data_IF_254314356478
#
_entry.id   IF_254314356478
#
_cell.length_a   1.000
_cell.length_b   1.000
_cell.length_c   1.000
_cell.angle_alpha   90.00
_cell.angle_beta   90.00
_cell.angle_gamma   90.00
#
_symmetry.space_group_name_H-M   'P 1'
#
loop_
_entity.id
_entity.type
_entity.pdbx_description
1 polymer ?
#
# COMPACT_ATOMS: atom_id res chain seq x y z
N UNK A 1 17.49 26.96 -11.65
CA UNK A 1 17.19 27.01 -9.92
C UNK A 1 16.60 27.99 -9.65
N UNK A 2 15.83 28.30 -9.26
CA UNK A 2 14.49 29.33 -9.31
C UNK A 2 12.96 29.01 -9.39
N UNK A 3 12.95 28.57 -10.37
CA UNK A 3 11.29 28.21 -10.71
C UNK A 3 11.39 26.78 -9.94
N UNK A 4 12.12 25.78 -9.66
CA UNK A 4 12.25 24.77 -8.89
C UNK A 4 11.70 25.04 -7.02
N UNK A 5 12.16 25.83 -6.68
CA UNK A 5 11.59 26.47 -5.41
C UNK A 5 10.25 26.78 -5.28
N UNK A 6 9.72 27.67 -6.26
CA UNK A 6 8.56 28.27 -6.39
C UNK A 6 7.44 27.22 -6.59
N UNK A 7 7.53 26.07 -7.35
CA UNK A 7 6.60 24.92 -7.62
C UNK A 7 6.62 24.45 -5.87
N UNK A 8 7.83 24.29 -5.25
CA UNK A 8 7.80 23.69 -4.16
C UNK A 8 7.01 24.41 -2.87
N UNK A 9 7.17 25.80 -3.22
CA UNK A 9 6.49 26.78 -2.28
C UNK A 9 5.02 26.45 -2.40
N UNK A 10 4.41 26.65 -3.50
CA UNK A 10 3.34 26.17 -3.91
C UNK A 10 2.47 24.34 -3.50
N UNK A 11 3.53 24.08 -3.75
CA UNK A 11 2.95 22.36 -3.12
C UNK A 11 2.57 22.43 -1.61
N UNK A 12 3.31 23.07 -0.78
CA UNK A 12 3.39 23.11 0.37
C UNK A 12 2.12 24.15 0.82
N UNK A 13 1.70 25.15 0.43
CA UNK A 13 1.12 26.12 0.67
C UNK A 13 -0.33 25.57 0.47
N UNK A 14 -0.35 24.44 -0.52
CA UNK A 14 -1.59 23.52 -0.81
C UNK A 14 -2.22 22.41 0.39
N UNK A 15 -0.66 21.95 0.74
CA UNK A 15 -0.70 20.81 1.64
C UNK A 15 -1.28 21.40 3.34
N UNK A 16 -0.96 23.20 3.37
CA UNK A 16 -0.98 23.50 4.52
C UNK A 16 -2.39 24.20 4.37
N UNK A 17 -3.42 24.65 3.22
CA UNK A 17 -4.35 24.89 2.90
C UNK A 17 -5.10 23.73 3.87
N UNK A 18 -5.35 22.28 2.75
CA UNK A 18 -5.82 21.07 3.52
C UNK A 18 -5.58 20.28 4.71
N UNK A 19 -4.86 21.08 5.64
CA UNK A 19 -4.26 20.69 6.96
C UNK A 19 -5.54 21.60 7.92
N UNK A 20 -5.64 22.34 7.38
CA UNK A 20 -6.45 23.56 8.40
C UNK A 20 -8.08 22.77 8.36
N UNK A 21 -8.29 22.28 7.51
CA UNK A 21 -9.90 21.40 7.64
C UNK A 21 -9.58 20.13 8.39
N UNK A 22 -8.77 19.74 8.98
CA UNK A 22 -9.02 18.28 9.82
C UNK A 22 -9.40 18.87 11.30
N UNK A 23 -10.37 18.45 11.52
CA UNK A 23 -11.20 19.18 13.12
C UNK A 23 -10.30 18.00 13.85
N UNK A 24 -9.59 18.67 15.19
CA UNK A 24 -8.74 18.39 16.30
C UNK A 24 -7.05 18.57 16.10
N UNK A 25 -7.10 19.13 14.56
CA UNK A 25 -5.40 19.54 14.16
C UNK A 25 -5.24 21.33 14.46
N UNK A 26 -6.15 22.01 15.26
CA UNK A 26 -6.04 23.27 15.88
C UNK A 26 -4.61 23.33 16.55
N UNK A 27 -3.97 24.19 15.84
CA UNK A 27 -2.32 24.60 16.60
C UNK A 27 -3.05 25.36 17.93
N UNK A 28 -3.22 25.01 18.86
CA UNK A 28 -3.18 25.64 20.48
C UNK A 28 -2.19 27.38 20.25
N UNK A 29 -3.54 28.21 20.99
CA UNK A 29 -2.89 29.63 20.87
C UNK A 29 -1.76 29.25 21.55
N UNK A 30 -0.41 29.55 21.08
CA UNK A 30 0.79 30.07 21.63
C UNK A 30 0.98 31.00 23.03
N UNK A 31 1.57 30.51 23.73
CA UNK A 31 1.43 31.33 25.10
C UNK A 31 2.06 32.86 24.20
N UNK A 32 1.85 34.03 24.57
CA UNK A 32 2.78 35.05 24.39
C UNK A 32 3.80 35.23 24.60
N UNK A 33 4.75 35.05 25.01
CA UNK A 33 5.84 34.71 25.71
C UNK A 33 6.70 33.69 25.91
N UNK A 34 7.37 32.95 24.88
CA UNK A 34 8.14 31.93 24.27
C UNK A 34 9.08 32.89 24.26
N UNK A 35 10.36 32.63 25.09
CA UNK A 35 11.68 33.41 24.15
C UNK A 35 11.88 32.91 23.42
N UNK A 36 12.25 32.83 21.89
CA UNK A 36 13.06 31.98 21.19
C UNK A 36 14.04 32.76 20.83
N UNK A 37 14.97 31.88 20.95
CA UNK A 37 16.39 32.56 21.11
C UNK A 37 17.14 33.13 19.34
N UNK A 38 17.47 33.87 19.41
CA UNK A 38 17.32 34.90 17.70
C UNK A 38 18.17 33.79 16.69
N UNK A 39 18.55 33.14 17.24
CA UNK A 39 19.69 32.12 16.36
C UNK A 39 18.27 31.43 16.20
N UNK A 40 17.51 30.75 16.33
CA UNK A 40 16.58 29.81 15.79
C UNK A 40 15.18 31.14 14.48
N UNK A 41 15.18 32.07 15.41
CA UNK A 41 14.98 33.13 13.98
C UNK A 41 15.58 33.42 12.94
N UNK A 42 16.65 33.39 12.97
CA UNK A 42 17.69 33.42 11.90
C UNK A 42 17.79 32.09 10.84
N UNK A 43 17.90 30.66 12.04
CA UNK A 43 17.82 29.90 10.86
C UNK A 43 16.36 29.55 10.40
N UNK A 44 15.67 29.93 10.40
CA UNK A 44 13.96 29.46 10.97
C UNK A 44 13.79 28.76 9.17
N UNK A 45 14.57 29.54 8.23
CA UNK A 45 13.95 28.49 6.81
C UNK A 45 14.64 27.29 6.42
N UNK A 46 15.93 27.28 7.15
CA UNK A 46 16.91 25.99 7.20
C UNK A 46 16.04 25.06 7.85
N UNK A 47 15.19 25.42 9.02
CA UNK A 47 14.66 24.53 9.59
C UNK A 47 13.26 24.01 8.80
N UNK A 48 13.05 24.86 7.85
CA UNK A 48 11.47 24.45 7.14
C UNK A 48 12.07 24.15 6.11
N UNK A 49 13.10 23.99 5.50
CA UNK A 49 13.84 23.53 4.37
C UNK A 49 14.01 22.11 4.66
N UNK A 50 14.77 21.83 5.73
CA UNK A 50 15.37 20.88 6.57
C UNK A 50 14.02 19.52 6.84
N UNK A 51 12.68 20.20 7.02
CA UNK A 51 12.03 19.88 7.42
C UNK A 51 11.10 19.19 6.33
N UNK A 52 10.95 20.16 5.40
CA UNK A 52 10.38 19.52 4.07
C UNK A 52 10.71 18.45 3.01
N UNK A 53 12.50 18.57 3.46
CA UNK A 53 13.58 17.52 2.69
C UNK A 53 12.95 16.39 3.73
N UNK A 54 12.83 16.37 5.18
CA UNK A 54 12.26 15.36 5.73
C UNK A 54 11.18 14.28 5.42
N UNK A 55 10.07 15.39 5.13
CA UNK A 55 8.79 14.96 4.77
C UNK A 55 8.81 14.32 3.55
N UNK A 56 9.60 14.41 2.62
CA UNK A 56 9.32 14.16 1.02
C UNK A 56 9.63 12.75 0.95
N UNK A 57 10.61 12.25 1.59
CA UNK A 57 11.21 10.45 1.88
C UNK A 57 9.93 9.65 2.03
N UNK A 58 8.72 10.62 2.97
CA UNK A 58 7.53 9.38 3.61
C UNK A 58 6.32 10.10 2.52
N UNK A 59 6.75 10.91 1.72
CA UNK A 59 5.59 10.78 0.78
C UNK A 59 6.06 10.05 -0.60
N UNK A 60 7.61 10.26 -0.96
CA UNK A 60 7.43 9.27 -1.58
C UNK A 60 7.43 7.32 -1.61
N UNK A 61 7.65 7.24 -0.26
CA UNK A 61 7.24 6.21 0.65
C UNK A 61 5.90 5.85 -0.02
N UNK A 62 4.85 6.39 0.48
CA UNK A 62 3.79 6.61 0.76
C UNK A 62 3.28 6.40 -0.90
N UNK A 63 3.77 6.76 -1.86
CA UNK A 63 3.14 6.41 -3.13
C UNK A 63 3.38 5.35 -3.61
N UNK A 64 5.13 5.03 -3.35
CA UNK A 64 5.29 3.54 -3.74
C UNK A 64 4.59 2.13 -3.26
N UNK A 65 4.38 2.56 -1.66
CA UNK A 65 3.69 1.48 -0.98
C UNK A 65 2.18 1.61 -0.87
N UNK A 66 1.69 2.84 -1.23
CA UNK A 66 0.15 2.91 -2.14
C UNK A 66 -0.16 2.07 -3.53
N UNK A 67 0.56 2.48 -4.25
CA UNK A 67 0.47 1.86 -5.36
C UNK A 67 0.23 0.16 -5.49
N UNK A 68 0.93 -0.12 -4.85
CA UNK A 68 1.50 -1.76 -3.98
C UNK A 68 0.05 -2.07 -3.58
N UNK A 69 -0.31 -1.20 -2.27
CA UNK A 69 -1.62 -2.06 -1.88
C UNK A 69 -2.76 -1.81 -3.11
N UNK A 70 -3.31 -0.83 -3.41
CA UNK A 70 -4.63 -0.95 -4.56
C UNK A 70 -4.10 -1.93 -5.07
N UNK A 71 -3.00 -2.16 -5.41
CA UNK A 71 -2.71 -3.29 -7.15
C UNK A 71 -3.24 -4.86 -6.15
N UNK A 72 -2.45 -5.15 -4.99
CA UNK A 72 -2.81 -6.30 -4.14
C UNK A 72 -4.41 -6.33 -3.81
N UNK A 73 -5.13 -4.88 -3.15
CA UNK A 73 -6.40 -5.49 -3.65
C UNK A 73 -7.30 -5.80 -4.03
N UNK A 74 -6.40 -5.34 -5.22
CA UNK A 74 -7.38 -5.65 -6.79
C UNK A 74 -7.30 -7.48 -7.10
N UNK A 75 -6.31 -7.80 -6.81
CA UNK A 75 -5.66 -8.88 -7.23
C UNK A 75 -7.00 -10.18 -6.79
N UNK A 76 -7.54 -10.78 -7.98
CA UNK A 76 -7.87 -12.00 -7.90
C UNK A 76 -7.23 -13.07 -7.47
N UNK A 77 -6.37 -13.47 -7.65
CA UNK A 77 -6.01 -14.90 -7.26
C UNK A 77 -5.51 -14.98 -5.76
N UNK A 78 -5.51 -13.26 -4.93
CA UNK A 78 -5.04 -13.36 -3.55
C UNK A 78 -5.82 -13.15 -2.68
N UNK A 79 -7.15 -12.56 -3.67
CA UNK A 79 -8.22 -12.20 -3.25
C UNK A 79 -8.43 -10.61 -2.19
N UNK A 80 -6.97 -9.89 -2.62
CA UNK A 80 -6.62 -8.91 -1.45
C UNK A 80 -5.36 -9.22 -0.45
N UNK A 81 -5.23 -10.51 -0.18
CA UNK A 81 -4.86 -11.20 1.01
C UNK A 81 -2.52 -10.81 0.82
N UNK A 82 -2.74 -10.93 -0.69
CA UNK A 82 -1.11 -11.19 -0.74
C UNK A 82 -0.76 -12.48 -0.69
N UNK A 83 -1.09 -13.31 -0.14
CA UNK A 83 -0.64 -14.33 0.40
C UNK A 83 -1.37 -15.63 -0.76
N UNK A 84 -0.98 -16.38 -1.46
CA UNK A 84 -1.24 -18.09 -1.65
C UNK A 84 -0.96 -19.09 -0.81
N UNK A 85 -1.82 -20.02 -0.51
CA UNK A 85 -1.76 -20.91 -0.63
C UNK A 85 -1.91 -21.82 -1.38
N UNK A 86 -1.33 -22.13 -2.42
CA UNK A 86 -1.52 -22.69 -3.59
C UNK A 86 -0.28 -21.99 -4.69
N UNK A 87 0.69 -23.12 -5.58
CA UNK A 87 1.17 -22.66 -6.20
C UNK A 87 0.46 -21.83 -7.87
N UNK A 88 1.18 -21.25 -8.14
CA UNK A 88 1.13 -21.39 -10.29
C UNK A 88 0.58 -22.44 -10.77
N UNK A 89 1.43 -23.78 -10.33
CA UNK A 89 1.53 -25.30 -11.08
C UNK A 89 0.10 -25.98 -10.11
N UNK A 90 -1.09 -25.14 -9.38
CA UNK A 90 -1.93 -25.67 -8.63
C UNK A 90 -1.55 -26.68 -7.54
N UNK A 91 -0.03 -26.74 -6.90
CA UNK A 91 0.32 -27.55 -6.10
C UNK A 91 0.20 -26.72 -4.65
N UNK A 92 -0.96 -27.73 -3.56
CA UNK A 92 -1.22 -26.84 -2.16
C UNK A 92 0.87 -26.77 -1.29
N UNK A 93 0.82 -25.34 -0.85
CA UNK A 93 1.52 -24.86 -0.50
C UNK A 93 1.56 -25.47 1.12
N UNK A 94 2.44 -26.26 1.91
CA UNK A 94 2.55 -26.33 3.37
C UNK A 94 2.48 -24.92 4.04
N UNK A 95 3.30 -23.85 3.68
CA UNK A 95 2.99 -22.29 3.99
C UNK A 95 2.86 -21.27 3.20
N UNK A 96 2.08 -20.57 3.55
CA UNK A 96 1.13 -19.26 2.52
C UNK A 96 2.75 -18.72 2.11
N UNK A 97 2.62 -18.60 0.90
CA UNK A 97 3.96 -17.71 0.00
C UNK A 97 3.36 -16.79 -0.76
N UNK A 98 3.71 -15.39 -0.79
CA UNK A 98 3.63 -14.27 -1.58
C UNK A 98 3.04 -14.94 -2.73
N UNK A 99 1.66 -13.95 -2.98
CA UNK A 99 1.19 -13.94 -4.12
C UNK A 99 2.13 -14.10 -5.50
N UNK A 100 1.65 -14.99 -6.29
CA UNK A 100 3.03 -15.25 -7.75
C UNK A 100 2.48 -14.55 -8.80
N UNK A 101 1.05 -13.61 -8.62
CA UNK A 101 0.66 -12.70 -9.91
C UNK A 101 0.89 -10.91 -8.92
N UNK A 102 0.34 -10.71 -7.90
CA UNK A 102 0.44 -9.36 -7.61
C UNK A 102 2.43 -9.36 -6.97
N UNK A 103 2.87 -10.42 -6.26
CA UNK A 103 3.97 -10.39 -5.48
C UNK A 103 4.17 -10.11 -4.02
N UNK A 104 2.77 -9.63 -3.87
CA UNK A 104 3.00 -9.62 -2.16
C UNK A 104 3.20 -9.08 -1.08
N UNK A 105 2.29 -7.88 -0.22
CA UNK A 105 3.10 -7.35 0.61
C UNK A 105 3.02 -8.17 1.69
N UNK A 106 4.07 -8.27 3.09
CA UNK A 106 4.16 -9.11 4.08
C UNK A 106 4.65 -7.73 5.22
N UNK A 107 4.61 -7.01 5.82
CA UNK A 107 4.91 -6.07 6.67
C UNK A 107 3.97 -6.99 8.05
N UNK A 108 2.77 -6.94 7.41
CA UNK A 108 1.74 -6.78 8.94
C UNK A 108 1.71 -8.38 9.27
N UNK A 109 1.97 -9.46 8.51
CA UNK A 109 2.53 -10.74 9.47
C UNK A 109 3.80 -11.09 9.95
N UNK A 110 4.65 -10.04 9.43
CA UNK A 110 6.19 -10.72 10.31
C UNK A 110 7.16 -9.78 9.39
N UNK A 111 7.65 -8.77 10.08
CA UNK A 111 8.57 -7.88 9.43
C UNK A 111 9.64 -8.83 9.24
N UNK A 112 10.27 -9.87 9.85
CA UNK A 112 11.04 -11.18 9.08
C UNK A 112 10.97 -11.93 8.34
N UNK A 113 9.43 -12.02 8.30
CA UNK A 113 9.24 -12.41 6.89
C UNK A 113 9.64 -11.23 5.45
N UNK A 114 8.92 -10.50 6.01
CA UNK A 114 9.15 -9.48 4.80
C UNK A 114 10.52 -9.19 4.29
N UNK A 115 11.48 -9.09 4.90
CA UNK A 115 13.36 -9.49 4.92
C UNK A 115 13.62 -10.77 3.88
N UNK A 116 12.91 -11.43 4.94
CA UNK A 116 13.61 -13.15 4.16
C UNK A 116 12.90 -13.79 3.13
N UNK A 117 11.74 -13.30 2.64
CA UNK A 117 10.94 -13.43 1.78
C UNK A 117 11.33 -13.54 0.28
N UNK A 118 12.22 -12.74 0.38
CA UNK A 118 12.70 -12.36 -1.17
C UNK A 118 13.30 -13.35 -1.50
N UNK A 119 14.01 -14.45 -0.06
CA UNK A 119 15.40 -15.36 -0.61
C UNK A 119 14.55 -16.34 -1.51
N UNK A 120 13.42 -16.52 -2.04
CA UNK A 120 12.95 -17.56 -2.29
C UNK A 120 11.78 -17.20 -3.68
N UNK A 121 11.78 -16.20 -3.93
CA UNK A 121 10.83 -15.60 -5.06
C UNK A 121 10.83 -15.82 -6.40
N UNK A 122 10.02 -16.91 -6.59
CA UNK A 122 9.75 -16.97 -7.95
C UNK A 122 8.79 -15.93 -8.47
N UNK A 123 9.03 -14.51 -8.60
CA UNK A 123 8.14 -13.92 -9.68
C UNK A 123 8.80 -12.15 -9.40
N UNK A 124 9.36 -11.93 -10.34
CA UNK A 124 9.48 -9.85 -10.63
C UNK A 124 10.66 -9.69 -10.55
N UNK A 125 11.60 -10.25 -10.86
CA UNK A 125 13.28 -9.70 -11.30
C UNK A 125 13.65 -8.53 -10.14
N UNK A 126 14.40 -7.66 -10.25
CA UNK A 126 14.98 -6.40 -8.94
C UNK A 126 13.66 -5.39 -9.34
N UNK A 127 13.01 -5.67 -8.16
CA UNK A 127 12.08 -5.11 -7.65
C UNK A 127 10.32 -5.29 -8.34
N UNK A 128 9.77 -6.23 -6.89
CA UNK A 128 8.22 -5.75 -7.14
C UNK A 128 7.35 -5.72 -7.69
N UNK A 129 7.49 -5.97 -8.86
CA UNK A 129 6.32 -5.58 -9.55
C UNK A 129 5.47 -6.67 -9.91
N UNK A 130 4.29 -6.57 -10.34
CA UNK A 130 3.32 -7.57 -10.41
C UNK A 130 3.81 -8.04 -11.60
N UNK A 131 3.54 -9.64 -12.13
CA UNK A 131 3.67 -10.43 -13.09
C UNK A 131 3.62 -9.89 -14.52
N UNK A 132 4.29 -9.87 -15.19
CA UNK A 132 4.21 -9.76 -16.87
C UNK A 132 2.78 -9.63 -17.45
N UNK A 133 2.01 -11.24 -16.19
CA UNK A 133 1.19 -11.71 -16.91
C UNK A 133 0.02 -11.60 -15.88
N UNK A 134 -0.41 -10.55 -15.35
CA UNK A 134 -0.50 -10.22 -14.29
C UNK A 134 -2.43 -10.02 -14.36
N UNK A 135 -2.69 -9.80 -15.61
CA UNK A 135 -4.09 -9.41 -16.13
C UNK A 135 -4.28 -10.92 -16.66
N UNK A 136 -4.26 -11.54 -16.92
CA UNK A 136 -4.69 -12.84 -17.80
C UNK A 136 -4.75 -14.15 -16.19
N UNK A 137 -3.86 -13.84 -15.64
CA UNK A 137 -4.05 -14.38 -14.31
C UNK A 137 -5.00 -14.15 -13.32
N UNK A 138 -5.36 -12.98 -13.31
CA UNK A 138 -6.48 -12.12 -12.65
C UNK A 138 -8.06 -12.64 -13.63
N UNK A 139 -7.85 -12.95 -14.58
CA UNK A 139 -9.02 -12.92 -15.46
C UNK A 139 -9.18 -14.68 -15.27
N UNK A 140 -8.37 -15.54 -15.60
CA UNK A 140 -8.55 -16.60 -15.42
C UNK A 140 -8.86 -16.99 -13.34
N UNK A 141 -8.50 -16.37 -12.53
CA UNK A 141 -8.94 -16.05 -10.91
C UNK A 141 -10.09 -15.88 -10.72
N UNK A 142 -10.59 -14.73 -11.68
CA UNK A 142 -12.11 -14.66 -11.46
C UNK A 142 -13.03 -15.56 -12.26
N UNK A 143 -12.79 -15.96 -13.30
CA UNK A 143 -13.51 -16.76 -14.47
C UNK A 143 -13.72 -18.64 -13.59
N UNK A 144 -12.70 -18.31 -12.51
CA UNK A 144 -12.35 -19.62 -11.60
C UNK A 144 -13.48 -19.64 -10.47
N UNK A 145 -13.04 -18.74 -9.88
CA UNK A 145 -14.38 -18.19 -8.56
C UNK A 145 -15.50 -18.06 -9.10
N UNK A 146 -16.03 -17.47 -10.36
CA UNK A 146 -17.44 -17.07 -10.99
C UNK A 146 -17.94 -18.73 -11.04
N UNK A 147 -17.21 -19.76 -11.95
CA UNK A 147 -17.36 -21.36 -12.05
C UNK A 147 -17.82 -21.72 -10.83
N UNK A 148 -17.14 -21.78 -9.78
CA UNK A 148 -17.17 -21.96 -8.50
C UNK A 148 -18.08 -21.51 -7.35
N UNK A 149 -18.73 -20.17 -7.72
CA UNK A 149 -19.75 -19.45 -6.89
C UNK A 149 -20.99 -20.26 -8.10
N UNK A 150 -20.99 -20.44 -9.22
CA UNK A 150 -21.99 -21.17 -10.06
C UNK A 150 -22.23 -22.72 -9.37
N UNK A 151 -21.71 -23.27 -9.48
CA UNK A 151 -21.43 -24.33 -9.06
C UNK A 151 -22.16 -25.10 -7.48
N UNK A 152 -21.90 -23.63 -6.54
CA UNK A 152 -22.30 -23.50 -5.29
C UNK A 152 -23.90 -23.32 -4.68
N UNK A 153 -24.02 -22.47 -6.47
CA UNK A 153 -25.53 -21.83 -6.23
C UNK A 153 -26.58 -23.18 -6.95
N UNK A 154 -26.18 -24.20 -7.25
CA UNK A 154 -27.19 -25.26 -7.58
C UNK A 154 -27.82 -25.68 -6.53
N UNK A 155 -28.92 -25.37 -6.34
CA UNK A 155 -29.94 -25.96 -5.43
C UNK A 155 -30.18 -27.54 -5.50
N UNK A 156 -29.41 -28.17 -4.30
CA UNK A 156 -30.20 -29.26 -4.02
C UNK A 156 -31.67 -29.25 -3.78
N UNK A 157 -32.63 -29.87 -4.54
CA UNK A 157 -33.64 -29.98 -4.27
C UNK A 157 -33.15 -31.31 -3.74
N UNK A 158 -33.43 -30.89 -2.28
CA UNK A 158 -33.54 -32.77 -1.67
C UNK A 158 -34.30 -32.33 0.06
N UNK A 159 -34.65 -31.51 0.47
CA UNK A 159 -34.83 -31.22 1.75
C UNK A 159 -36.51 -31.00 1.79
N UNK A 160 -37.12 -31.16 0.95
CA UNK A 160 -39.02 -31.66 1.08
C UNK A 160 -39.28 -33.28 1.10
N UNK A 161 -39.61 -33.91 2.30
CA UNK A 161 -40.34 -34.69 2.40
C UNK A 161 -38.87 -35.77 3.39
N UNK A 162 -39.21 -35.30 4.84
CA UNK A 162 -38.96 -36.64 5.72
C UNK A 162 -39.20 -35.74 7.19
N UNK A 163 -40.14 -35.56 7.94
CA UNK A 163 -41.05 -35.88 8.98
C UNK A 163 -42.13 -34.95 9.65
#
# INVERSE_FOLDING_TARGET
MHAELGDALSAVTLLAESLKEVPGLGIPAQPQNVYVPPDQVDNFPQIVAGSAAGVLVYLWALYEFGSRIVTQRACAVCNGSGLVTVSRTGRKLMQPRKCYACGGFLPWESWSRFWVANKYVGNGGILRRPAADYDELNAKAREAQAKQAAADQEPGAADADAQ
#
